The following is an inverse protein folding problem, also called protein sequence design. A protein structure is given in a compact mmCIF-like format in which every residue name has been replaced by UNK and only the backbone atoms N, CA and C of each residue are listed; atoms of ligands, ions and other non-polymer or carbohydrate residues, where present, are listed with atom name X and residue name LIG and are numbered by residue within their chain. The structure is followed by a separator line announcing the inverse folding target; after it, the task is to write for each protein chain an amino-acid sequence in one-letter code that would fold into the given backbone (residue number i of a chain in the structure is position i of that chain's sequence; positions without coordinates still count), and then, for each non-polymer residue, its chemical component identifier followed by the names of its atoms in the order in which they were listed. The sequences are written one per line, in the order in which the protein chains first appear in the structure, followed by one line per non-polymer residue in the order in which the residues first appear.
data_IF_749524477959
#
_entry.id   IF_749524477959
#
_cell.length_a   1.000
_cell.length_b   1.000
_cell.length_c   1.000
_cell.angle_alpha   90.00
_cell.angle_beta   90.00
_cell.angle_gamma   90.00
#
_symmetry.space_group_name_H-M   'P 1'
#
loop_
_entity.id
_entity.type
_entity.pdbx_description
1 polymer ?
#
# COMPACT_ATOMS: atom_id res chain seq x y z
N UNK A 1 3.08 -56.82 -35.35
CA UNK A 1 2.73 -55.65 -34.93
C UNK A 1 3.68 -54.50 -35.62
N UNK A 2 2.45 -53.87 -36.28
CA UNK A 2 2.94 -52.65 -37.88
C UNK A 2 3.91 -51.94 -37.40
N UNK A 3 5.22 -51.64 -37.89
CA UNK A 3 6.19 -50.79 -37.31
C UNK A 3 5.64 -48.70 -37.51
N UNK A 4 4.64 -49.05 -38.35
CA UNK A 4 3.72 -47.70 -38.41
C UNK A 4 3.52 -47.40 -37.39
N UNK A 5 2.20 -48.17 -36.62
CA UNK A 5 1.76 -47.65 -35.17
C UNK A 5 2.05 -47.89 -33.81
N UNK A 6 3.65 -48.71 -34.18
CA UNK A 6 4.96 -48.37 -33.18
C UNK A 6 5.09 -46.57 -33.26
N UNK A 7 5.59 -46.49 -34.51
CA UNK A 7 5.91 -45.10 -34.27
C UNK A 7 5.17 -43.91 -34.49
N UNK A 8 4.13 -43.86 -34.88
CA UNK A 8 2.86 -43.13 -34.45
C UNK A 8 2.53 -42.64 -33.04
N UNK A 9 2.87 -44.44 -31.96
CA UNK A 9 2.21 -43.79 -30.72
C UNK A 9 3.48 -42.99 -30.14
N UNK A 10 4.77 -43.61 -30.65
CA UNK A 10 6.15 -42.69 -30.18
C UNK A 10 6.00 -41.39 -30.26
N UNK A 11 5.69 -40.71 -31.17
CA UNK A 11 5.47 -39.22 -31.53
C UNK A 11 4.45 -38.64 -30.71
N UNK A 12 3.51 -39.44 -30.60
CA UNK A 12 2.04 -39.32 -29.49
C UNK A 12 2.69 -38.71 -27.92
N UNK A 13 3.44 -39.73 -27.95
CA UNK A 13 3.91 -39.81 -26.45
C UNK A 13 4.68 -38.84 -26.45
N UNK A 14 5.79 -38.51 -27.46
CA UNK A 14 7.12 -37.62 -27.37
C UNK A 14 5.81 -36.37 -27.35
N UNK A 15 5.09 -35.88 -28.04
CA UNK A 15 4.13 -34.72 -27.74
C UNK A 15 3.62 -34.40 -26.47
N UNK A 16 2.66 -35.53 -25.96
CA UNK A 16 2.31 -35.42 -24.23
C UNK A 16 3.77 -34.62 -23.34
N UNK A 17 4.68 -35.50 -23.88
CA UNK A 17 6.14 -35.12 -22.45
C UNK A 17 6.08 -33.85 -22.83
N UNK A 18 5.76 -33.38 -23.88
CA UNK A 18 6.65 -31.56 -24.73
C UNK A 18 5.49 -30.88 -24.06
N UNK A 19 4.21 -30.93 -23.85
CA UNK A 19 2.85 -30.36 -23.79
C UNK A 19 2.98 -30.65 -21.56
N UNK A 20 3.76 -31.53 -21.07
CA UNK A 20 3.87 -31.57 -19.73
C UNK A 20 4.70 -30.44 -19.00
N UNK A 21 5.92 -30.79 -19.92
CA UNK A 21 7.28 -29.81 -19.60
C UNK A 21 6.51 -28.24 -19.67
N UNK A 22 6.11 -28.16 -21.03
CA UNK A 22 5.48 -26.80 -21.43
C UNK A 22 4.35 -26.44 -20.19
N UNK A 23 3.49 -27.19 -19.30
CA UNK A 23 2.83 -27.18 -18.21
C UNK A 23 3.23 -26.60 -16.89
N UNK A 24 4.42 -27.41 -16.37
CA UNK A 24 5.10 -27.63 -15.64
C UNK A 24 5.70 -26.33 -15.06
N UNK A 25 6.38 -25.59 -16.52
CA UNK A 25 7.17 -24.33 -16.63
C UNK A 25 5.75 -23.22 -16.60
N UNK A 26 4.79 -22.89 -17.43
CA UNK A 26 3.93 -22.11 -17.74
C UNK A 26 3.26 -21.81 -16.66
N UNK A 27 2.57 -22.99 -16.09
CA UNK A 27 1.99 -22.70 -14.45
C UNK A 27 2.17 -21.60 -13.18
N UNK A 28 3.53 -21.49 -13.34
CA UNK A 28 4.74 -20.78 -12.48
C UNK A 28 4.59 -19.65 -12.68
N UNK A 29 5.09 -19.81 -13.79
CA UNK A 29 5.18 -18.19 -14.36
C UNK A 29 4.24 -17.43 -14.47
N UNK A 30 2.80 -17.79 -14.99
CA UNK A 30 1.84 -16.63 -14.68
C UNK A 30 1.78 -16.68 -12.92
N UNK A 31 1.73 -17.16 -11.94
CA UNK A 31 1.37 -17.52 -10.90
C UNK A 31 2.10 -16.37 -9.96
N UNK A 32 3.40 -16.07 -10.56
CA UNK A 32 4.24 -15.11 -10.08
C UNK A 32 3.91 -13.73 -10.76
N UNK A 33 3.62 -14.00 -12.24
CA UNK A 33 3.16 -12.62 -12.25
C UNK A 33 1.94 -11.77 -12.42
N UNK A 34 0.91 -12.97 -12.11
CA UNK A 34 -0.14 -12.33 -11.02
C UNK A 34 0.19 -11.75 -9.86
N UNK A 35 0.54 -12.62 -8.38
CA UNK A 35 0.92 -11.93 -7.55
C UNK A 35 1.92 -10.72 -8.18
N UNK A 36 2.85 -10.36 -8.70
CA UNK A 36 3.32 -9.13 -9.34
C UNK A 36 2.60 -7.53 -9.31
N UNK A 37 1.63 -8.43 -10.41
CA UNK A 37 0.65 -7.65 -10.65
C UNK A 37 -0.35 -7.02 -9.67
N UNK A 38 -0.34 -7.82 -8.55
CA UNK A 38 -1.52 -7.61 -7.49
C UNK A 38 -0.81 -6.86 -6.39
N UNK A 39 0.47 -7.30 -6.04
CA UNK A 39 1.98 -6.24 -5.40
C UNK A 39 1.95 -4.78 -5.68
N UNK A 40 1.39 -4.78 -7.12
CA UNK A 40 1.83 -3.01 -7.72
C UNK A 40 0.21 -2.14 -7.43
N UNK A 41 -0.98 -3.15 -7.62
CA UNK A 41 -2.01 -2.67 -7.75
C UNK A 41 -2.21 -2.37 -6.16
N UNK A 42 -1.70 -2.68 -5.22
CA UNK A 42 -1.69 -2.67 -3.58
C UNK A 42 -1.09 -1.53 -3.49
N UNK A 43 0.40 -1.31 -3.65
CA UNK A 43 1.20 -0.12 -3.57
C UNK A 43 0.62 1.03 -4.56
N UNK A 44 -0.18 0.96 -5.62
CA UNK A 44 -0.74 2.55 -6.09
C UNK A 44 -1.96 2.51 -5.32
N UNK A 45 -2.66 1.61 -4.27
CA UNK A 45 -4.00 1.71 -3.72
C UNK A 45 -3.68 2.50 -2.35
N UNK A 46 -2.39 2.38 -1.71
CA UNK A 46 -2.03 2.96 -0.70
C UNK A 46 -1.30 4.20 -1.27
N UNK A 47 -0.60 4.15 -2.39
CA UNK A 47 0.01 5.77 -2.53
C UNK A 47 -0.67 6.77 -2.76
N UNK A 48 -2.42 6.38 -3.34
CA UNK A 48 -3.42 6.76 -3.40
C UNK A 48 -4.15 7.55 -2.21
N UNK A 49 -4.65 6.19 -0.92
CA UNK A 49 -4.42 6.65 0.34
C UNK A 49 -3.89 7.84 0.50
N UNK A 50 -2.83 7.57 0.67
CA UNK A 50 -1.37 8.41 1.50
C UNK A 50 -1.63 9.94 1.00
N UNK A 51 -1.59 9.98 -0.66
CA UNK A 51 -2.30 11.00 -1.59
C UNK A 51 -3.29 12.20 -0.91
N UNK A 52 -4.66 11.07 -0.83
CA UNK A 52 -5.97 11.89 -0.17
C UNK A 52 -5.66 12.10 0.93
N UNK A 53 -5.06 11.69 2.31
CA UNK A 53 -4.89 11.86 3.31
C UNK A 53 -3.54 13.23 3.21
N UNK A 54 -2.77 13.16 2.79
CA UNK A 54 -2.08 14.44 2.25
C UNK A 54 -2.70 15.98 1.96
N UNK A 55 -4.03 15.64 0.93
CA UNK A 55 -4.42 16.42 0.47
C UNK A 55 -5.43 17.32 1.35
N UNK A 56 -5.70 16.48 2.34
CA UNK A 56 -6.66 16.93 3.25
C UNK A 56 -5.78 17.72 4.66
N UNK A 57 -4.63 16.98 4.90
CA UNK A 57 -3.72 17.41 5.61
C UNK A 57 -3.21 18.85 5.59
N UNK A 58 -2.96 18.64 3.67
CA UNK A 58 -2.68 20.72 3.26
C UNK A 58 -4.05 21.04 3.38
N UNK A 59 -5.15 21.11 3.17
CA UNK A 59 -6.17 21.61 3.21
C UNK A 59 -6.72 22.34 4.94
N UNK A 60 -6.44 21.53 5.79
CA UNK A 60 -6.64 21.62 6.93
C UNK A 60 -5.96 22.78 7.35
N UNK A 61 -4.15 22.13 6.95
CA UNK A 61 -3.09 23.11 7.13
C UNK A 61 -3.62 24.68 6.91
N UNK A 62 -3.97 25.15 5.74
CA UNK A 62 -4.12 26.47 5.05
C UNK A 62 -5.52 26.95 5.64
N UNK A 63 -6.37 26.44 6.43
CA UNK A 63 -7.48 26.77 6.81
C UNK A 63 -7.17 27.98 8.16
N UNK A 64 -6.12 27.65 8.99
CA UNK A 64 -5.93 28.09 10.33
C UNK A 64 -5.79 27.38 11.30
N UNK A 65 -5.44 27.28 12.37
CA UNK A 65 -5.18 26.68 13.66
C UNK A 65 -6.97 26.43 14.08
N UNK A 66 -6.80 25.20 14.81
CA UNK A 66 -8.50 24.72 15.23
C UNK A 66 -9.44 24.06 14.12
N UNK A 67 -8.65 23.90 12.80
CA UNK A 67 -9.53 23.65 11.66
C UNK A 67 -9.45 22.29 11.72
N UNK A 68 -10.92 21.52 11.69
CA UNK A 68 -11.11 20.10 11.28
C UNK A 68 -12.03 19.91 9.94
N UNK A 69 -10.99 18.74 9.40
CA UNK A 69 -12.45 18.37 8.54
C UNK A 69 -12.52 16.62 8.59
N UNK A 70 -13.88 16.23 8.35
CA UNK A 70 -13.89 14.49 8.70
C UNK A 70 -13.74 13.69 7.00
N UNK A 71 -13.40 13.29 6.90
CA UNK A 71 -13.45 12.05 5.21
C UNK A 71 -13.29 10.85 5.78
N UNK A 72 -13.87 10.39 4.69
CA UNK A 72 -13.55 9.29 4.59
C UNK A 72 -12.64 7.80 3.78
N UNK A 73 -11.85 7.20 4.32
CA UNK A 73 -10.61 6.96 3.98
C UNK A 73 -11.06 5.35 3.39
N UNK A 74 -10.60 4.52 2.34
CA UNK A 74 -10.18 3.25 2.96
C UNK A 74 -9.18 2.59 2.62
N UNK A 75 -8.48 2.08 3.73
CA UNK A 75 -7.21 1.21 3.71
C UNK A 75 -7.31 -0.21 3.45
N UNK A 76 -6.40 -0.21 2.06
CA UNK A 76 -6.65 -1.56 0.79
C UNK A 76 -6.01 -2.45 2.24
N UNK A 77 -5.40 -2.74 2.46
CA UNK A 77 -4.35 -3.81 3.50
C UNK A 77 -3.92 -3.42 4.96
N UNK A 78 -3.99 -3.98 6.16
CA UNK A 78 -3.35 -4.24 7.26
C UNK A 78 -2.07 -3.19 7.30
N UNK A 79 -1.62 -2.09 7.79
CA UNK A 79 -0.55 -1.25 7.75
C UNK A 79 -0.14 -0.61 8.68
N UNK A 80 1.05 -0.05 9.11
CA UNK A 80 1.50 0.74 9.87
C UNK A 80 1.57 1.67 9.28
N UNK A 81 0.99 3.05 9.70
CA UNK A 81 1.44 4.36 8.84
C UNK A 81 2.03 5.03 10.04
N UNK A 82 3.05 6.22 9.44
CA UNK A 82 4.28 6.70 10.08
C UNK A 82 4.73 8.21 9.57
N UNK A 83 4.54 8.85 10.63
CA UNK A 83 5.59 9.93 10.03
C UNK A 83 7.30 10.40 10.45
N UNK A 84 7.73 10.61 9.03
CA UNK A 84 8.91 10.72 9.38
C UNK A 84 9.60 11.84 8.73
N UNK A 85 10.35 12.71 9.39
CA UNK A 85 10.95 13.91 9.14
C UNK A 85 12.41 13.47 8.89
N UNK A 86 12.78 14.06 7.38
CA UNK A 86 14.38 14.10 6.79
C UNK A 86 14.46 14.90 6.01
N UNK A 87 15.74 15.72 7.36
CA UNK A 87 16.08 17.30 6.93
C UNK A 87 14.87 17.80 6.95
N UNK A 88 14.12 19.38 5.90
CA UNK A 88 13.62 19.48 5.76
C UNK A 88 12.38 19.22 5.06
N UNK A 89 12.12 17.89 4.78
CA UNK A 89 10.74 17.37 4.06
C UNK A 89 10.33 16.57 5.29
N UNK A 90 8.89 16.68 5.03
CA UNK A 90 8.07 15.92 6.55
C UNK A 90 7.00 15.01 5.22
N UNK A 91 7.39 13.74 5.85
CA UNK A 91 6.73 12.43 4.95
C UNK A 91 5.88 11.64 5.38
N UNK A 92 4.37 11.82 5.33
CA UNK A 92 3.59 10.43 5.93
C UNK A 92 4.33 8.94 5.08
N UNK A 93 4.52 8.30 5.47
CA UNK A 93 5.27 6.92 5.12
C UNK A 93 3.92 5.54 5.84
N UNK A 94 4.53 4.26 4.85
CA UNK A 94 3.84 3.36 4.86
C UNK A 94 5.20 2.31 4.59
N UNK A 95 5.14 0.92 5.04
CA UNK A 95 6.22 -0.11 4.41
C UNK A 95 5.25 -1.36 4.14
N UNK A 96 5.20 -1.97 2.62
CA UNK A 96 4.38 -2.50 2.03
C UNK A 96 5.65 -4.00 1.99
N UNK A 97 4.97 -4.98 2.29
CA UNK A 97 6.16 -6.02 2.38
C UNK A 97 5.22 -6.50 0.85
N UNK A 98 6.23 -7.36 -0.20
CA UNK A 98 5.62 -8.07 -1.30
C UNK A 98 5.74 -9.45 -1.40
N UNK A 99 5.31 -9.91 -2.08
CA UNK A 99 5.07 -11.62 -2.11
C UNK A 99 6.57 -12.43 -2.47
N UNK A 100 7.17 -11.49 -2.86
CA UNK A 100 8.44 -11.95 -3.03
C UNK A 100 9.76 -11.99 -1.78
N UNK A 101 8.77 -11.45 -0.62
CA UNK A 101 9.37 -11.32 0.85
C UNK A 101 10.48 -9.66 0.89
N UNK A 102 10.06 -8.43 -0.35
CA UNK A 102 10.91 -7.64 -0.52
C UNK A 102 10.00 -6.38 0.34
N UNK A 103 10.62 -5.73 0.90
CA UNK A 103 9.80 -4.57 1.85
C UNK A 103 10.35 -3.02 0.91
N UNK A 104 8.78 -2.38 0.78
CA UNK A 104 9.20 -0.96 -0.29
C UNK A 104 8.25 -0.34 0.96
N UNK A 105 9.26 1.05 1.03
CA UNK A 105 8.82 2.21 1.28
C UNK A 105 7.92 3.06 0.73
N UNK A 106 6.38 3.80 1.15
CA UNK A 106 5.71 4.41 0.12
C UNK A 106 5.95 5.76 0.97
N UNK A 107 6.22 6.57 0.57
CA UNK A 107 5.57 8.28 1.20
C UNK A 107 5.35 9.02 0.20
N UNK A 108 4.64 9.96 1.18
CA UNK A 108 3.93 11.40 -0.16
C UNK A 108 4.65 12.23 1.24
N UNK A 109 5.12 13.39 0.50
CA UNK A 109 5.59 14.77 1.32
C UNK A 109 4.21 15.71 1.68
N UNK A 110 3.92 16.03 2.91
CA UNK A 110 2.93 17.04 3.81
C UNK A 110 4.07 18.29 4.55
N UNK A 111 3.34 19.15 4.82
CA UNK A 111 3.71 20.79 4.70
C UNK A 111 4.04 21.08 6.19
N UNK A 112 3.44 19.88 7.14
CA UNK A 112 3.43 19.99 8.50
C UNK A 112 4.04 18.73 9.24
N UNK A 113 4.34 19.32 10.68
CA UNK A 113 3.98 18.03 11.35
C UNK A 113 2.58 17.48 11.80
N UNK A 114 2.93 15.64 11.64
CA UNK A 114 1.83 14.69 11.83
C UNK A 114 1.90 13.78 13.01
N UNK A 115 0.50 14.01 13.49
CA UNK A 115 0.60 13.01 14.64
C UNK A 115 -0.72 12.01 14.23
N UNK A 116 -1.10 11.02 15.28
CA UNK A 116 -2.34 10.20 15.29
C UNK A 116 -2.84 9.77 16.35
N UNK A 117 -4.23 9.72 16.10
CA UNK A 117 -5.12 8.70 17.22
C UNK A 117 -5.55 10.18 18.53
N UNK A 118 -5.34 11.44 18.12
CA UNK A 118 -6.08 12.51 19.17
C UNK A 118 -4.15 12.50 20.25
N UNK A 119 -3.30 11.91 20.03
CA UNK A 119 -1.94 11.91 20.58
C UNK A 119 -0.91 13.14 19.84
N UNK A 120 -0.45 13.93 20.67
CA UNK A 120 0.63 14.95 19.70
C UNK A 120 1.78 14.36 19.73
N UNK A 121 2.18 13.64 20.42
CA UNK A 121 3.76 12.56 20.38
C UNK A 121 3.65 11.31 19.43
N UNK A 122 2.18 10.76 19.24
CA UNK A 122 2.38 9.86 18.28
C UNK A 122 2.31 10.15 17.11
N UNK A 123 3.43 9.68 16.39
CA UNK A 123 4.29 9.47 15.16
C UNK A 123 3.61 8.41 14.42
N UNK A 124 3.10 7.43 14.79
CA UNK A 124 2.64 6.38 13.87
C UNK A 124 1.33 5.78 14.89
N UNK A 125 0.46 4.99 13.61
CA UNK A 125 -1.06 4.02 13.94
C UNK A 125 -1.06 3.12 12.83
N UNK A 126 -1.50 2.09 13.73
CA UNK A 126 -1.85 0.76 12.67
C UNK A 126 -3.22 0.78 12.33
N UNK A 127 -3.41 0.55 11.27
CA UNK A 127 -4.68 0.61 10.38
C UNK A 127 -5.08 -1.09 10.08
N UNK A 128 -5.90 -1.30 9.88
CA UNK A 128 -6.57 -2.58 9.22
C UNK A 128 -7.19 -2.38 8.38
N UNK A 129 -7.35 -2.94 7.47
CA UNK A 129 -8.19 -3.45 5.83
C UNK A 129 -9.63 -2.80 6.62
N UNK A 130 -10.33 -2.07 6.10
CA UNK A 130 -11.52 -1.40 6.45
C UNK A 130 -11.73 -0.05 5.77
N UNK A 131 -12.75 0.69 6.06
CA UNK A 131 -13.28 1.64 5.40
C UNK A 131 -13.47 2.74 6.87
N UNK A 132 -12.60 3.92 6.73
CA UNK A 132 -13.27 4.63 8.42
C UNK A 132 -13.57 5.63 7.94
N UNK A 133 -15.19 5.54 7.76
CA UNK A 133 -15.99 6.68 7.37
C UNK A 133 -15.93 8.15 8.30
N UNK A 134 -15.34 7.90 9.47
CA UNK A 134 -15.11 9.52 10.72
C UNK A 134 -13.68 9.57 10.71
N UNK A 135 -12.78 9.31 9.47
CA UNK A 135 -11.06 10.18 9.71
C UNK A 135 -11.49 11.26 10.02
N UNK A 136 -10.54 11.87 11.53
CA UNK A 136 -10.91 13.28 11.66
C UNK A 136 -9.63 13.96 11.15
N UNK A 137 -9.57 15.09 10.53
CA UNK A 137 -7.85 15.34 10.11
C UNK A 137 -8.15 16.99 11.18
N UNK A 138 -7.50 17.13 11.99
CA UNK A 138 -7.32 18.74 12.29
C UNK A 138 -5.97 19.28 12.79
N UNK A 139 -5.91 20.63 13.14
CA UNK A 139 -4.97 21.27 13.41
C UNK A 139 -5.23 21.59 14.42
N UNK A 140 -4.10 21.12 15.29
CA UNK A 140 -3.93 21.14 17.16
C UNK A 140 -2.66 22.30 16.81
N UNK A 141 -2.41 23.11 17.84
CA UNK A 141 -1.70 23.88 18.44
C UNK A 141 -0.78 23.44 19.40
N UNK A 142 -0.07 23.17 19.56
CA UNK A 142 0.88 23.14 20.98
C UNK A 142 0.98 24.55 21.97
N UNK A 143 1.10 23.60 23.30
CA UNK A 143 1.81 24.96 23.99
C UNK A 143 3.14 25.87 23.64
N UNK A 144 3.76 25.39 23.06
CA UNK A 144 5.06 26.08 22.68
C UNK A 144 4.76 26.57 21.21
N UNK A 145 3.56 27.02 20.62
CA UNK A 145 3.25 28.13 19.69
C UNK A 145 3.72 27.18 18.50
N UNK A 146 4.34 25.90 18.21
CA UNK A 146 4.45 24.96 16.93
C UNK A 146 2.66 24.51 16.94
N UNK A 147 2.63 24.39 15.51
CA UNK A 147 1.00 23.47 15.37
C UNK A 147 1.67 22.01 14.31
N UNK A 148 0.75 20.95 14.22
CA UNK A 148 0.81 19.80 14.23
C UNK A 148 -0.56 19.63 13.64
N UNK A 149 -0.81 18.66 12.46
CA UNK A 149 -2.00 18.08 11.92
C UNK A 149 -2.24 16.55 12.76
N UNK A 150 -3.30 16.57 13.27
CA UNK A 150 -3.80 15.28 14.03
C UNK A 150 -4.57 14.70 13.41
N UNK A 151 -3.95 13.48 12.69
CA UNK A 151 -5.10 12.33 11.97
C UNK A 151 -5.84 11.25 13.04
N UNK A 152 -7.08 11.06 13.15
CA UNK A 152 -7.80 10.08 14.04
C UNK A 152 -8.63 9.12 13.10
N UNK A 153 -7.85 8.03 12.84
CA UNK A 153 -8.96 7.08 12.43
C UNK A 153 -9.85 6.55 13.24
N UNK A 154 -11.44 6.83 12.84
CA UNK A 154 -12.72 6.61 13.44
C UNK A 154 -13.45 5.21 12.70
#
# INVERSE_FOLDING_TARGET
MDSKGQVALEYLLMFFVFLMILSIITIPLIFNAVETSNDVITAIEIKSLLVEIQKNIKLVYSLDVESKRRISVFVPCDMKLFYVENADKKFLSTTLTFSDSSVKKLNVEVPCDVSFNGHVNNHYVYLKKSWYHNTEVKYIKYSNGTGSINVNFK
#
